data_IF_935287295781
#
_entry.id   IF_935287295781
#
_cell.length_a   1.000
_cell.length_b   1.000
_cell.length_c   1.000
_cell.angle_alpha   90.00
_cell.angle_beta   90.00
_cell.angle_gamma   90.00
#
_symmetry.space_group_name_H-M   'P 1'
#
loop_
_entity.id
_entity.type
_entity.pdbx_description
1 polymer ?
#
# COMPACT_ATOMS: atom_id res chain seq x y z
N UNK A 1 16.70 -20.88 -7.93
CA UNK A 1 16.45 -20.15 -8.73
C UNK A 1 17.28 -19.08 -9.42
N UNK A 2 17.42 -19.41 -10.60
CA UNK A 2 18.59 -17.80 -11.03
C UNK A 2 17.93 -16.44 -11.12
N UNK A 3 18.94 -15.39 -10.54
CA UNK A 3 18.37 -14.11 -10.50
C UNK A 3 17.49 -13.49 -12.17
N UNK A 4 17.92 -14.09 -13.05
CA UNK A 4 17.33 -13.28 -14.19
C UNK A 4 15.95 -13.74 -14.19
N UNK A 5 16.05 -15.60 -13.99
CA UNK A 5 14.82 -16.13 -13.70
C UNK A 5 13.17 -15.26 -12.50
N UNK A 6 14.07 -14.76 -11.61
CA UNK A 6 13.17 -14.22 -10.26
C UNK A 6 13.04 -12.75 -10.45
N UNK A 7 14.04 -11.63 -11.98
CA UNK A 7 13.20 -10.56 -12.37
C UNK A 7 12.02 -10.76 -13.10
N UNK A 8 12.41 -12.13 -14.00
CA UNK A 8 10.94 -11.89 -14.99
C UNK A 8 9.85 -12.44 -14.90
N UNK A 9 10.14 -13.39 -13.72
CA UNK A 9 8.78 -13.76 -13.11
C UNK A 9 7.99 -12.71 -12.17
N UNK A 10 8.93 -11.93 -11.73
CA UNK A 10 8.71 -10.47 -10.94
C UNK A 10 7.95 -9.71 -11.98
N UNK A 11 8.31 -9.09 -12.93
CA UNK A 11 8.09 -8.05 -14.16
C UNK A 11 7.06 -8.90 -14.32
N UNK A 12 6.69 -9.92 -15.02
CA UNK A 12 5.55 -10.42 -15.49
C UNK A 12 4.55 -10.32 -14.35
N UNK A 13 4.71 -10.90 -13.54
CA UNK A 13 3.88 -10.44 -12.37
C UNK A 13 3.51 -8.66 -12.25
N UNK A 14 4.11 -8.60 -12.18
CA UNK A 14 4.21 -6.86 -12.03
C UNK A 14 3.23 -6.31 -13.04
N UNK A 15 3.42 -6.70 -14.58
CA UNK A 15 1.87 -5.78 -15.32
C UNK A 15 1.37 -6.94 -15.26
N UNK A 16 0.83 -7.94 -14.93
CA UNK A 16 -0.46 -8.15 -14.58
C UNK A 16 -1.48 -7.16 -13.07
N UNK A 17 -0.12 -6.79 -12.41
CA UNK A 17 -1.18 -6.59 -10.93
C UNK A 17 -0.68 -4.89 -10.59
N UNK A 18 -0.31 -4.16 -12.06
CA UNK A 18 -0.16 -2.61 -12.10
C UNK A 18 -0.92 -1.93 -11.90
N UNK A 19 -2.55 -2.28 -11.94
CA UNK A 19 -3.46 -1.49 -11.83
C UNK A 19 -4.14 -1.73 -10.23
N UNK A 20 -3.65 -2.32 -9.60
CA UNK A 20 -3.78 -3.03 -8.04
C UNK A 20 -2.51 -2.28 -7.43
N UNK A 21 -1.73 -1.71 -7.93
CA UNK A 21 -0.63 -1.01 -7.44
C UNK A 21 -0.83 0.56 -7.12
N UNK A 22 0.26 0.95 -6.07
CA UNK A 22 0.56 2.19 -5.78
C UNK A 22 2.05 2.18 -5.08
N UNK A 23 2.71 3.56 -5.58
CA UNK A 23 3.83 4.08 -5.26
C UNK A 23 3.84 4.22 -3.45
N UNK A 24 4.75 4.37 -3.33
CA UNK A 24 5.25 4.25 -1.99
C UNK A 24 6.98 5.12 -1.87
N UNK A 25 6.43 6.16 -1.42
CA UNK A 25 7.71 6.71 -0.81
C UNK A 25 7.89 7.30 0.31
N UNK A 26 8.88 6.92 0.90
CA UNK A 26 9.28 7.26 2.53
C UNK A 26 10.61 7.63 2.86
N UNK A 27 11.08 8.27 1.63
CA UNK A 27 12.57 8.39 1.72
C UNK A 27 12.33 10.29 1.80
N UNK A 28 11.35 10.64 1.06
CA UNK A 28 11.16 12.19 1.39
C UNK A 28 10.00 12.64 1.18
N UNK A 29 9.03 13.63 1.41
CA UNK A 29 8.05 14.52 1.43
C UNK A 29 8.33 16.14 1.60
N UNK A 30 8.33 16.41 0.39
CA UNK A 30 8.43 18.19 0.44
C UNK A 30 7.28 19.12 0.62
N UNK A 31 5.56 18.29 0.73
CA UNK A 31 4.79 18.68 1.43
C UNK A 31 3.96 17.54 2.01
N UNK A 32 3.76 16.96 3.49
CA UNK A 32 3.22 16.31 3.76
C UNK A 32 1.56 15.75 3.53
N UNK A 33 0.90 16.74 3.01
CA UNK A 33 -0.17 16.95 2.31
C UNK A 33 -0.30 16.18 1.63
N UNK A 34 0.72 16.98 0.50
CA UNK A 34 0.15 16.59 -1.13
C UNK A 34 0.79 14.89 -1.03
N UNK A 35 1.53 14.34 -0.18
CA UNK A 35 2.17 13.30 -0.18
C UNK A 35 1.27 12.21 0.19
N UNK A 36 0.66 12.42 1.29
CA UNK A 36 -0.82 11.89 2.15
C UNK A 36 -1.83 11.62 0.75
N UNK A 37 -2.02 12.71 -0.19
CA UNK A 37 -2.74 12.87 -0.95
C UNK A 37 -2.49 11.87 -2.19
N UNK A 38 -1.28 12.05 -2.56
CA UNK A 38 -1.03 11.21 -3.22
C UNK A 38 -0.96 9.63 -3.02
N UNK A 39 -1.00 9.18 -2.08
CA UNK A 39 -0.93 7.70 -1.63
C UNK A 39 -2.37 7.59 -1.19
N UNK A 40 -2.89 8.19 -0.80
CA UNK A 40 -4.32 7.86 -0.64
C UNK A 40 -5.33 7.66 -1.80
N UNK A 41 -4.97 8.44 -2.83
CA UNK A 41 -5.50 8.71 -4.31
C UNK A 41 -4.80 7.47 -5.13
N UNK A 42 -4.19 6.73 -4.97
CA UNK A 42 -3.01 5.75 -5.60
C UNK A 42 -3.94 4.37 -5.21
N UNK A 43 -3.68 4.81 -3.62
CA UNK A 43 -4.53 3.60 -2.71
C UNK A 43 -6.04 3.07 -3.24
N UNK A 44 -6.84 4.19 -2.47
CA UNK A 44 -7.76 3.91 -3.12
C UNK A 44 -8.64 3.84 -4.78
N UNK A 45 -7.21 3.75 -5.88
CA UNK A 45 -7.58 3.79 -7.20
C UNK A 45 -7.34 2.09 -7.17
N UNK A 46 -6.39 1.39 -6.55
CA UNK A 46 -5.83 0.04 -6.78
C UNK A 46 -6.83 -0.66 -5.94
N UNK A 47 -7.66 -0.04 -5.03
CA UNK A 47 -8.75 -0.82 -4.26
C UNK A 47 -10.01 -0.81 -4.97
N UNK A 48 -10.39 0.27 -5.69
CA UNK A 48 -11.61 0.04 -6.60
C UNK A 48 -11.24 -0.52 -7.60
N UNK A 49 -10.15 -1.18 -8.16
CA UNK A 49 -9.64 -1.85 -9.32
C UNK A 49 -9.92 -3.60 -8.25
N UNK A 50 -9.92 -3.61 -7.12
CA UNK A 50 -10.23 -5.04 -6.35
C UNK A 50 -11.93 -4.62 -6.42
N UNK A 51 -13.05 -4.06 -6.72
CA UNK A 51 -14.13 -3.77 -6.85
C UNK A 51 -14.51 -3.70 -4.96
N UNK A 52 -13.59 -2.69 -4.69
CA UNK A 52 -13.25 -2.33 -3.41
C UNK A 52 -13.85 -0.87 -2.85
N UNK A 53 -14.93 0.09 -2.99
CA UNK A 53 -14.97 1.45 -3.09
C UNK A 53 -14.57 1.60 -1.75
N UNK A 54 -14.10 2.46 -1.40
CA UNK A 54 -13.81 3.48 0.14
C UNK A 54 -14.45 4.99 -0.06
N UNK A 55 -15.43 5.68 0.56
CA UNK A 55 -15.17 6.58 0.91
C UNK A 55 -14.36 7.29 1.77
N UNK A 56 -14.02 9.03 1.48
CA UNK A 56 -13.36 9.56 2.62
C UNK A 56 -13.70 11.30 2.52
N UNK A 57 -13.34 11.89 3.72
CA UNK A 57 -13.43 13.28 3.69
C UNK A 57 -11.67 13.91 2.88
N UNK A 58 -12.14 15.33 2.59
CA UNK A 58 -11.20 16.06 2.83
C UNK A 58 -9.91 15.71 3.52
N UNK A 59 -8.65 15.91 3.54
CA UNK A 59 -7.68 16.01 4.69
C UNK A 59 -7.88 17.45 5.47
N UNK A 60 -7.53 16.92 6.68
CA UNK A 60 -7.82 17.85 7.95
C UNK A 60 -6.70 17.72 8.83
N UNK A 61 -5.73 19.27 8.71
CA UNK A 61 -4.91 19.56 9.51
C UNK A 61 -5.39 20.00 10.95
N UNK A 62 -4.71 19.31 11.95
CA UNK A 62 -4.60 19.65 13.35
C UNK A 62 -3.85 19.56 14.33
N UNK A 63 -2.86 19.99 15.27
CA UNK A 63 -2.23 19.90 15.87
C UNK A 63 -0.64 19.07 15.59
N UNK A 64 -0.37 19.32 14.49
CA UNK A 64 0.90 19.21 13.94
C UNK A 64 0.73 17.57 13.58
N UNK A 65 -1.00 17.04 13.25
CA UNK A 65 -1.07 15.88 12.72
C UNK A 65 -2.22 15.90 11.30
N UNK A 66 -2.28 14.93 9.88
CA UNK A 66 -2.62 15.15 9.07
C UNK A 66 -4.04 13.90 9.34
N UNK A 67 -5.44 14.52 9.57
CA UNK A 67 -6.42 13.59 9.41
C UNK A 67 -7.33 13.38 8.60
N UNK A 68 -7.99 12.54 8.13
CA UNK A 68 -9.08 12.03 7.14
C UNK A 68 -10.40 11.10 8.04
N UNK A 69 -11.59 11.10 7.32
CA UNK A 69 -12.22 9.68 7.50
C UNK A 69 -12.27 8.87 6.29
N UNK A 70 -12.44 7.66 6.74
CA UNK A 70 -12.20 6.27 5.43
C UNK A 70 -13.38 5.61 5.93
N UNK A 71 -14.25 5.87 5.26
CA UNK A 71 -15.73 4.91 5.57
C UNK A 71 -16.94 5.39 7.23
N UNK A 72 -16.56 7.03 7.24
CA UNK A 72 -17.40 6.98 8.22
C UNK A 72 -16.44 6.67 9.78
N UNK A 73 -15.22 6.13 9.27
CA UNK A 73 -13.81 6.50 10.65
C UNK A 73 -13.04 7.22 10.32
N UNK A 74 -12.89 8.53 11.56
CA UNK A 74 -11.41 9.10 11.67
C UNK A 74 -10.32 8.51 11.67
N UNK A 75 -9.69 8.66 10.97
CA UNK A 75 -8.35 7.84 10.63
C UNK A 75 -7.25 8.80 11.13
N UNK A 76 -6.21 8.71 11.44
CA UNK A 76 -4.60 9.97 11.85
C UNK A 76 -4.16 9.39 10.50
N UNK A 77 -4.07 9.91 9.25
CA UNK A 77 -2.79 9.76 8.46
C UNK A 77 -1.30 9.53 8.62
N UNK A 78 -1.15 10.48 9.33
CA UNK A 78 0.04 11.40 9.86
C UNK A 78 0.43 12.31 10.72
N UNK A 79 1.49 11.57 11.75
CA UNK A 79 1.64 12.60 12.77
C UNK A 79 3.32 13.17 12.11
N UNK A 80 2.70 14.44 11.36
CA UNK A 80 3.81 15.21 11.29
C UNK A 80 5.15 15.73 12.14
N UNK A 81 4.85 16.14 13.55
CA UNK A 81 5.52 16.68 14.54
C UNK A 81 6.68 15.13 14.97
N UNK A 82 5.93 13.84 15.14
CA UNK A 82 6.40 13.04 15.75
C UNK A 82 6.09 11.71 15.10
N UNK A 83 6.25 11.45 14.01
CA UNK A 83 5.99 10.31 13.28
C UNK A 83 6.90 10.24 11.81
N UNK A 84 6.78 9.00 11.31
CA UNK A 84 7.89 9.08 9.84
C UNK A 84 6.55 9.20 9.05
N UNK A 85 7.19 9.52 7.43
CA UNK A 85 6.57 8.99 6.17
C UNK A 85 6.48 7.61 6.21
N UNK A 86 6.69 6.33 6.73
CA UNK A 86 6.85 5.12 6.88
C UNK A 86 5.42 4.99 7.87
N UNK A 87 5.27 5.31 9.03
CA UNK A 87 3.94 5.00 10.12
C UNK A 87 3.30 5.46 9.26
N UNK A 88 2.94 6.57 8.23
CA UNK A 88 1.97 6.86 7.66
C UNK A 88 1.39 5.87 6.22
N UNK A 89 2.21 5.10 5.89
CA UNK A 89 2.01 4.53 5.18
C UNK A 89 0.94 3.02 6.07
N UNK A 90 1.45 2.59 7.30
CA UNK A 90 1.43 1.72 8.04
C UNK A 90 -0.19 2.69 8.43
N UNK A 91 -0.39 3.48 8.96
CA UNK A 91 -1.67 3.83 9.24
C UNK A 91 -2.32 4.06 8.09
N UNK A 92 -2.43 4.38 6.82
CA UNK A 92 -3.63 4.66 6.02
C UNK A 92 -3.24 3.35 5.32
N UNK A 93 -2.52 2.37 4.78
CA UNK A 93 -2.85 1.08 3.60
C UNK A 93 -3.32 0.05 5.17
N UNK A 94 -2.66 0.19 6.34
CA UNK A 94 -3.10 -0.82 7.51
C UNK A 94 -4.97 -0.35 7.63
N UNK A 95 -5.35 0.60 7.89
CA UNK A 95 -7.05 0.86 7.75
C UNK A 95 -7.40 0.72 6.26
N UNK A 96 -7.04 0.55 5.19
CA UNK A 96 -7.83 0.25 4.32
C UNK A 96 -7.66 -1.51 4.29
N UNK A 97 -6.59 -1.81 4.84
CA UNK A 97 -6.78 -3.75 5.36
C UNK A 97 -7.23 -4.20 5.93
N UNK A 98 -7.91 -3.02 7.23
CA UNK A 98 -9.21 -3.17 7.86
C UNK A 98 -10.34 -3.40 7.66
N UNK A 99 -10.92 -2.10 6.45
CA UNK A 99 -12.02 -1.64 5.88
C UNK A 99 -12.02 -3.08 4.85
N UNK A 100 -11.13 -3.32 4.04
CA UNK A 100 -11.45 -4.17 3.34
C UNK A 100 -12.03 -6.05 4.11
N UNK A 101 -10.85 -5.93 5.36
CA UNK A 101 -11.29 -7.40 6.11
C UNK A 101 -12.39 -7.29 6.48
N UNK A 102 -12.89 -6.15 6.82
CA UNK A 102 -14.33 -5.93 7.70
C UNK A 102 -15.52 -6.17 6.79
N UNK A 103 -15.33 -6.52 5.49
CA UNK A 103 -15.89 -6.39 3.90
C UNK A 103 -15.65 -7.62 3.58
N UNK A 104 -15.22 -8.92 4.45
CA UNK A 104 -15.26 -10.20 4.37
C UNK A 104 -13.91 -10.19 2.89
N UNK A 105 -12.93 -9.13 2.74
CA UNK A 105 -12.52 -9.09 1.54
C UNK A 105 -11.30 -10.21 1.73
N UNK A 106 -10.53 -10.91 0.75
CA UNK A 106 -9.08 -11.29 0.58
C UNK A 106 -8.27 -10.66 0.59
N UNK A 107 -8.08 -9.68 -0.36
CA UNK A 107 -7.40 -8.68 -0.59
C UNK A 107 -6.30 -7.93 0.76
N UNK A 108 -4.96 -7.85 0.72
CA UNK A 108 -4.20 -7.12 1.32
C UNK A 108 -3.32 -6.57 0.88
N UNK A 109 -2.86 -5.37 1.64
CA UNK A 109 -1.42 -4.48 0.83
C UNK A 109 -0.10 -5.14 1.33
N UNK A 110 0.37 -5.69 0.57
CA UNK A 110 1.96 -6.01 0.90
C UNK A 110 2.98 -5.01 0.20
N UNK A 111 3.70 -4.68 0.39
CA UNK A 111 5.01 -3.82 0.04
C UNK A 111 6.21 -4.31 -0.28
N UNK A 112 6.91 -3.98 -1.22
CA UNK A 112 8.07 -4.34 -2.33
C UNK A 112 8.52 -3.38 -2.68
N UNK A 113 9.95 -3.07 -1.76
CA UNK A 113 11.01 -1.76 -1.29
C UNK A 113 10.49 -0.89 -0.34
N UNK A 114 12.07 -0.70 0.41
CA UNK A 114 11.94 0.47 1.42
C UNK A 114 13.65 1.30 1.02
N UNK A 115 13.22 2.54 1.02
CA UNK A 115 12.12 3.28 1.37
C UNK A 115 11.13 3.74 0.38
N UNK A 116 11.84 3.52 -0.80
CA UNK A 116 10.80 3.90 -1.85
C UNK A 116 10.32 2.26 -2.48
N UNK A 117 9.16 2.09 -3.17
CA UNK A 117 9.00 0.85 -3.27
C UNK A 117 7.25 0.85 -4.07
N UNK A 118 6.77 -0.08 -4.21
CA UNK A 118 5.53 -0.51 -4.33
C UNK A 118 4.49 -0.69 -3.48
N UNK A 119 3.38 -0.84 -3.43
CA UNK A 119 2.25 -1.35 -2.14
C UNK A 119 1.28 -1.81 -3.94
N UNK A 120 0.61 -3.53 -3.16
CA UNK A 120 0.27 -4.34 -4.11
C UNK A 120 -1.09 -4.53 -3.30
N UNK A 121 -2.14 -4.20 -3.92
CA UNK A 121 -3.69 -4.74 -2.80
C UNK A 121 -4.16 -5.93 -3.77
N UNK A 122 -3.25 -7.11 -3.07
CA UNK A 122 -3.66 -8.48 -4.04
C UNK A 122 -4.27 -9.52 -2.86
N UNK A 123 -4.92 -10.29 -3.34
CA UNK A 123 -5.15 -12.05 -2.47
C UNK A 123 -3.99 -12.92 -2.47
N UNK A 124 -4.21 -13.43 -1.21
CA UNK A 124 -3.13 -14.16 -1.12
C UNK A 124 -2.22 -15.58 -2.13
N UNK A 125 -3.79 -15.96 -3.33
CA UNK A 125 -3.80 -16.84 -4.24
C UNK A 125 -2.97 -15.75 -5.38
N UNK A 126 -3.26 -14.13 -5.50
CA UNK A 126 -2.77 -13.09 -6.53
C UNK A 126 -1.29 -13.33 -6.69
N UNK A 127 -0.74 -13.44 -5.19
CA UNK A 127 0.89 -13.49 -4.85
C UNK A 127 1.45 -14.83 -5.06
N UNK A 128 1.08 -15.39 -5.70
CA UNK A 128 1.70 -16.76 -6.27
C UNK A 128 1.77 -16.61 -7.69
N UNK A 129 3.21 -16.65 -8.62
CA UNK A 129 2.97 -16.80 -9.66
C UNK A 129 2.47 -17.96 -10.44
N UNK A 130 2.21 -17.51 -12.32
CA UNK A 130 2.05 -19.18 -13.17
C UNK A 130 2.88 -20.09 -12.78
N UNK A 131 4.18 -19.89 -12.16
CA UNK A 131 5.42 -21.38 -11.73
C UNK A 131 4.91 -22.03 -10.42
N UNK A 132 4.41 -21.65 -9.82
CA UNK A 132 3.31 -21.95 -8.57
C UNK A 132 4.43 -21.10 -7.19
N UNK A 133 5.32 -20.36 -7.24
CA UNK A 133 6.16 -19.43 -6.70
C UNK A 133 5.57 -18.67 -6.25
N UNK A 134 5.76 -17.97 -4.86
CA UNK A 134 5.47 -16.62 -4.00
C UNK A 134 6.65 -15.22 -4.89
N UNK A 135 5.67 -14.13 -5.61
CA UNK A 135 6.17 -13.39 -5.83
C UNK A 135 7.28 -12.55 -4.55
N UNK A 136 6.94 -12.82 -3.16
CA UNK A 136 7.73 -12.22 -2.29
C UNK A 136 9.19 -13.39 -1.96
N UNK A 137 8.89 -14.64 -2.03
CA UNK A 137 10.06 -15.11 -2.15
C UNK A 137 11.02 -15.26 -3.59
N UNK A 138 10.62 -14.71 -4.45
CA UNK A 138 11.46 -14.20 -5.40
C UNK A 138 12.60 -12.95 -4.80
N UNK A 139 13.88 -13.75 -5.20
CA UNK A 139 15.20 -13.07 -4.67
C UNK A 139 15.45 -11.52 -5.99
N UNK A 140 14.76 -10.91 -5.76
CA UNK A 140 14.60 -9.03 -6.59
C UNK A 140 15.91 -8.39 -6.29
N UNK A 141 16.55 -8.60 -4.97
CA UNK A 141 17.34 -7.62 -3.98
C UNK A 141 16.43 -6.85 -3.45
N UNK A 142 14.52 -6.83 -3.28
CA UNK A 142 13.67 -5.92 -2.62
C UNK A 142 13.08 -6.57 -1.47
N UNK A 143 13.08 -6.24 -0.40
CA UNK A 143 12.15 -6.44 0.68
C UNK A 143 10.76 -6.50 0.54
N UNK A 144 10.06 -7.27 1.19
CA UNK A 144 8.49 -7.23 1.29
C UNK A 144 8.44 -6.88 2.89
N UNK A 145 6.82 -5.90 3.17
CA UNK A 145 6.95 -5.82 4.26
C UNK A 145 5.20 -6.06 3.74
N UNK A 146 4.12 -5.85 5.10
CA UNK A 146 2.79 -5.64 5.03
C UNK A 146 3.02 -4.96 5.90
N UNK A 147 1.88 -3.93 5.29
CA UNK A 147 0.93 -2.70 5.90
C UNK A 147 0.35 -3.45 7.56
N UNK A 148 0.70 -2.68 8.30
CA UNK A 148 0.22 -3.16 9.68
C UNK A 148 -1.07 -1.46 10.50
N UNK A 149 -1.38 -1.32 10.52
CA UNK A 149 -2.01 -0.65 11.63
C UNK A 149 -1.61 -0.85 13.58
N UNK A 150 -1.14 0.23 14.09
CA UNK A 150 -0.44 0.22 15.14
C UNK A 150 -1.70 -0.04 16.30
#
# INVERSE_FOLDING_TARGET
MDELLSHKLFGHWTDGHRHRAVLVDTDFAADNETWVEELLTGALAAMANAGVEVTRTPLRNADGRIYLTLDGQETMALDVDNGSLHDGVHGILGRFDAIAAGRGRRERWNVCGDPVGVGYFVTPEELVTPAGVDVRELDIGEPWYRARPD
#
